data_IF_825603429533
#
_entry.id   IF_825603429533
#
_cell.length_a   1.000
_cell.length_b   1.000
_cell.length_c   1.000
_cell.angle_alpha   90.00
_cell.angle_beta   90.00
_cell.angle_gamma   90.00
#
_symmetry.space_group_name_H-M   'P 1'
#
loop_
_entity.id
_entity.type
_entity.pdbx_description
1 polymer ?
#
# COMPACT_ATOMS: atom_id res chain seq x y z
N UNK A 1 -13.47 8.30 -18.13
CA UNK A 1 -14.31 8.58 -17.02
C UNK A 1 -14.54 7.39 -16.31
N UNK A 2 -14.11 7.14 -15.02
CA UNK A 2 -14.08 5.86 -14.27
C UNK A 2 -14.80 6.77 -12.67
N UNK A 3 -16.22 5.79 -12.70
CA UNK A 3 -17.22 6.16 -11.47
C UNK A 3 -16.49 5.43 -10.41
N UNK A 4 -16.29 6.27 -9.14
CA UNK A 4 -16.14 5.65 -7.87
C UNK A 4 -15.96 4.42 -7.80
N UNK A 5 -17.15 3.97 -7.84
CA UNK A 5 -17.70 2.80 -7.33
C UNK A 5 -16.74 1.56 -7.90
N UNK A 6 -16.73 1.71 -9.14
CA UNK A 6 -16.15 0.98 -9.95
C UNK A 6 -14.63 0.36 -9.48
N UNK A 7 -13.63 1.92 -8.88
CA UNK A 7 -12.54 1.93 -8.97
C UNK A 7 -12.30 1.13 -7.29
N UNK A 8 -13.53 1.25 -6.06
CA UNK A 8 -13.32 1.05 -4.95
C UNK A 8 -12.96 -0.10 -4.55
N UNK A 9 -12.05 -0.88 -4.09
CA UNK A 9 -11.53 -2.42 -3.72
C UNK A 9 -11.88 -1.97 -1.88
N UNK A 10 -12.33 -3.01 -1.43
CA UNK A 10 -12.79 -3.81 0.16
C UNK A 10 -11.39 -3.97 0.58
N UNK A 11 -11.07 -3.13 1.55
CA UNK A 11 -9.45 -3.59 2.51
C UNK A 11 -8.62 -2.92 1.99
N UNK A 12 -8.78 -1.32 1.46
CA UNK A 12 -7.91 -0.98 0.71
C UNK A 12 -7.91 0.20 1.02
N UNK A 13 -7.18 0.98 2.08
CA UNK A 13 -6.97 2.35 2.85
C UNK A 13 -6.64 3.53 1.75
N UNK A 14 -6.03 3.10 0.89
CA UNK A 14 -5.54 4.00 -0.75
C UNK A 14 -6.67 4.18 -2.05
N UNK A 15 -7.39 4.34 -2.08
CA UNK A 15 -8.29 4.03 -3.21
C UNK A 15 -7.79 4.25 -4.64
N UNK A 16 -6.33 4.99 -4.93
CA UNK A 16 -5.19 5.22 -5.89
C UNK A 16 -4.93 3.61 -6.29
N UNK A 17 -4.62 2.62 -5.41
CA UNK A 17 -4.20 1.05 -5.95
C UNK A 17 -5.62 0.61 -6.63
N UNK A 18 -6.45 1.16 -6.57
CA UNK A 18 -7.98 0.75 -7.41
C UNK A 18 -8.21 1.41 -8.59
N UNK A 19 -7.35 2.18 -9.27
CA UNK A 19 -7.14 2.85 -10.77
C UNK A 19 -5.83 0.95 -11.59
N UNK A 20 -5.62 0.54 -10.42
CA UNK A 20 -4.53 -1.01 -11.08
C UNK A 20 -5.92 -1.90 -12.30
N UNK A 21 -5.17 -2.11 -13.37
CA UNK A 21 -5.84 -2.43 -14.22
C UNK A 21 -7.42 -2.24 -14.96
N UNK A 22 -8.13 -0.80 -14.58
CA UNK A 22 -8.96 -0.17 -14.33
C UNK A 22 -9.20 1.00 -16.07
N UNK A 23 -7.95 1.49 -16.10
CA UNK A 23 -7.88 2.56 -17.14
C UNK A 23 -6.60 1.86 -18.38
N UNK A 24 -6.94 2.20 -19.54
CA UNK A 24 -5.62 1.10 -20.43
C UNK A 24 -4.59 3.05 -20.23
N UNK A 25 -3.61 2.33 -20.33
CA UNK A 25 -2.02 3.00 -20.16
C UNK A 25 -2.05 3.85 -18.70
N UNK A 26 -2.44 3.23 -17.84
CA UNK A 26 -1.98 3.45 -16.52
C UNK A 26 -1.61 2.51 -15.40
N UNK A 27 -0.75 2.27 -15.60
CA UNK A 27 0.39 1.46 -14.59
C UNK A 27 0.28 2.04 -13.20
N UNK A 28 -0.30 0.71 -12.01
CA UNK A 28 0.01 1.14 -10.57
C UNK A 28 1.10 0.26 -9.98
N UNK A 29 2.30 0.14 -9.57
CA UNK A 29 3.40 -0.53 -9.19
C UNK A 29 3.24 -0.09 -7.32
N UNK A 30 3.40 -1.08 -6.97
CA UNK A 30 3.48 -1.47 -5.31
C UNK A 30 4.80 -0.85 -5.43
N UNK A 31 5.35 0.02 -4.62
CA UNK A 31 6.93 0.04 -4.61
C UNK A 31 7.61 -0.41 -3.66
N UNK A 32 7.12 -0.57 -2.44
CA UNK A 32 7.23 -0.68 -1.40
C UNK A 32 6.65 -2.30 -0.44
N UNK A 33 6.55 -2.78 0.54
CA UNK A 33 5.92 -4.08 1.01
C UNK A 33 6.04 -3.40 2.53
N UNK A 34 6.13 -1.96 2.75
CA UNK A 34 5.76 -0.85 3.92
C UNK A 34 4.18 -0.88 4.16
N UNK A 35 3.94 -1.37 5.15
CA UNK A 35 2.77 -0.79 5.74
C UNK A 35 2.16 0.41 5.55
N UNK A 36 0.73 0.95 4.34
CA UNK A 36 0.75 2.23 4.34
C UNK A 36 1.32 3.29 3.07
N UNK A 37 2.83 2.41 2.73
CA UNK A 37 3.18 3.34 1.50
C UNK A 37 1.59 3.34 0.15
N UNK A 38 2.10 4.75 -0.29
CA UNK A 38 1.22 5.12 -1.56
C UNK A 38 1.56 4.34 -2.54
N UNK A 39 0.96 3.78 -3.42
CA UNK A 39 1.46 3.21 -4.97
C UNK A 39 2.02 3.92 -5.71
N UNK A 40 3.19 3.40 -6.56
CA UNK A 40 3.84 4.36 -7.59
C UNK A 40 2.78 4.66 -9.14
N UNK A 41 1.94 5.81 -9.23
CA UNK A 41 0.91 5.61 -10.63
C UNK A 41 1.94 6.45 -11.68
N UNK A 42 1.91 5.40 -12.73
CA UNK A 42 2.21 6.39 -13.89
C UNK A 42 1.21 6.22 -15.46
N UNK A 43 1.03 7.37 -15.82
CA UNK A 43 0.08 7.48 -17.15
C UNK A 43 0.82 8.09 -18.26
N UNK A 44 1.07 7.19 -19.25
CA UNK A 44 1.58 7.41 -20.87
C UNK A 44 3.33 6.23 -20.65
N UNK A 45 3.43 5.36 -19.65
CA UNK A 45 4.35 4.78 -19.72
C UNK A 45 5.62 6.12 -19.07
N UNK A 46 6.85 5.36 -19.15
CA UNK A 46 8.01 6.60 -19.11
C UNK A 46 8.63 7.57 -20.38
N UNK A 47 7.60 8.69 -20.14
CA UNK A 47 7.67 9.71 -21.62
C UNK A 47 8.62 10.67 -21.66
N UNK A 48 9.61 10.75 -20.10
CA UNK A 48 10.67 11.33 -19.43
C UNK A 48 11.69 10.99 -19.59
N UNK A 49 13.27 11.27 -20.21
CA UNK A 49 14.32 10.53 -19.78
C UNK A 49 14.97 11.61 -18.78
N UNK A 50 14.50 12.79 -18.18
CA UNK A 50 14.64 13.83 -17.42
C UNK A 50 13.35 14.78 -16.62
N UNK A 51 12.34 13.94 -16.53
CA UNK A 51 11.10 14.30 -15.69
C UNK A 51 10.26 13.50 -14.92
N UNK A 52 9.75 14.61 -13.83
CA UNK A 52 9.13 13.17 -12.64
C UNK A 52 7.72 12.77 -13.70
N UNK A 53 7.82 11.20 -13.44
CA UNK A 53 7.00 10.17 -14.23
C UNK A 53 5.36 10.30 -13.22
N UNK A 54 5.75 10.82 -12.11
CA UNK A 54 4.31 10.99 -11.49
C UNK A 54 3.39 11.88 -12.24
N UNK A 55 1.35 11.76 -12.02
CA UNK A 55 0.58 12.18 -13.02
C UNK A 55 0.02 13.07 -12.05
N UNK A 56 -0.66 14.28 -12.28
CA UNK A 56 -0.37 15.42 -11.69
C UNK A 56 -2.20 15.36 -11.25
N UNK A 57 -2.11 15.32 -9.62
CA UNK A 57 -3.70 15.14 -9.06
C UNK A 57 -4.27 16.57 -9.09
N UNK A 58 -5.77 16.40 -9.29
CA UNK A 58 -6.17 17.73 -9.31
C UNK A 58 -7.78 17.21 -8.42
N UNK A 59 -8.29 17.48 -7.60
CA UNK A 59 -9.52 17.42 -6.64
C UNK A 59 -10.12 18.66 -6.92
N UNK A 60 -11.46 18.20 -7.71
CA UNK A 60 -12.56 19.67 -7.83
C UNK A 60 -11.53 20.78 -8.50
N UNK A 61 -10.99 20.78 -9.01
CA UNK A 61 -9.93 21.67 -9.42
C UNK A 61 -8.77 22.25 -9.23
N UNK A 62 -8.64 22.00 -7.81
CA UNK A 62 -7.56 22.05 -7.08
C UNK A 62 -6.59 21.26 -7.12
N UNK A 63 -5.16 21.77 -7.85
CA UNK A 63 -4.07 20.95 -8.03
C UNK A 63 -3.15 20.45 -6.69
N UNK A 64 -3.44 19.48 -6.09
CA UNK A 64 -2.69 18.62 -5.08
C UNK A 64 -0.89 17.86 -5.47
N UNK A 65 -0.58 18.99 -4.49
CA UNK A 65 0.45 18.55 -4.79
C UNK A 65 1.57 17.03 -3.71
N UNK A 66 2.52 16.50 -3.98
CA UNK A 66 2.93 15.64 -2.97
C UNK A 66 3.37 16.03 -2.01
N UNK A 67 3.34 16.17 -0.94
CA UNK A 67 3.55 16.65 0.63
C UNK A 67 5.06 16.60 0.65
N UNK A 68 5.81 15.40 -0.28
CA UNK A 68 7.00 15.42 0.17
C UNK A 68 7.54 14.93 -1.45
N UNK A 69 8.68 15.36 -2.14
CA UNK A 69 9.18 14.89 -3.21
C UNK A 69 10.76 13.91 -2.30
N UNK A 70 9.80 12.07 -2.91
CA UNK A 70 10.79 11.47 -2.47
C UNK A 70 12.03 11.12 -3.73
N UNK A 71 13.30 11.51 -2.97
CA UNK A 71 14.49 11.33 -3.76
C UNK A 71 14.56 9.96 -3.95
N UNK A 72 15.50 9.70 -5.16
CA UNK A 72 15.82 8.09 -5.52
C UNK A 72 16.67 7.23 -3.99
N UNK A 73 17.24 8.45 -3.82
CA UNK A 73 18.09 8.22 -2.00
C UNK A 73 17.35 7.61 -1.07
N UNK A 74 15.84 8.02 -0.88
CA UNK A 74 14.80 7.96 0.23
C UNK A 74 14.94 6.63 0.20
N UNK A 75 13.99 5.89 -1.43
CA UNK A 75 13.62 4.83 -1.88
C UNK A 75 14.80 3.79 -1.69
N UNK A 76 15.87 4.03 -1.69
CA UNK A 76 16.69 2.94 -1.35
C UNK A 76 17.07 2.94 0.65
N UNK A 77 16.88 4.00 1.11
CA UNK A 77 16.97 3.69 2.54
C UNK A 77 16.18 3.39 3.15
N UNK A 78 14.83 2.89 2.65
CA UNK A 78 13.74 2.00 3.31
C UNK A 78 13.30 2.73 4.04
N UNK A 79 13.36 4.32 4.28
CA UNK A 79 12.81 4.83 5.30
C UNK A 79 11.08 5.37 4.92
N UNK A 80 10.27 4.76 6.00
CA UNK A 80 9.27 4.71 5.41
C UNK A 80 7.96 5.81 5.97
N UNK A 81 8.82 6.79 6.44
CA UNK A 81 8.23 7.88 6.70
C UNK A 81 8.33 8.70 5.35
N UNK A 82 9.22 8.94 4.11
CA UNK A 82 9.41 9.27 3.06
C UNK A 82 8.67 9.02 2.20
N UNK A 83 8.06 7.48 1.69
CA UNK A 83 7.15 6.39 1.26
C UNK A 83 5.55 6.74 1.48
N UNK A 84 5.64 7.41 2.60
CA UNK A 84 3.88 7.72 2.77
C UNK A 84 3.01 8.74 2.11
N UNK A 85 3.67 9.89 1.38
CA UNK A 85 2.81 10.89 0.82
C UNK A 85 2.57 10.57 -0.61
N UNK A 86 1.23 10.32 -0.58
CA UNK A 86 0.38 10.57 -1.62
C UNK A 86 -0.45 11.33 -1.45
N UNK A 87 -0.69 12.54 -2.62
CA UNK A 87 -1.26 13.37 -2.66
C UNK A 87 -2.79 13.39 -1.64
N UNK A 88 -3.14 12.45 -2.39
CA UNK A 88 -4.79 11.97 -2.21
C UNK A 88 -4.83 11.05 -1.07
N UNK A 89 -3.70 10.88 -0.43
CA UNK A 89 -4.16 9.61 1.01
C UNK A 89 -4.55 10.06 1.75
N UNK A 90 -4.92 11.53 1.80
CA UNK A 90 -6.28 11.85 2.90
C UNK A 90 -7.46 12.19 2.46
N UNK A 91 -7.85 11.49 1.25
CA UNK A 91 -9.15 11.49 0.63
C UNK A 91 -10.01 10.42 1.18
N UNK A 92 -11.27 10.59 1.59
CA UNK A 92 -12.22 9.05 1.67
C UNK A 92 -12.29 8.98 0.52
N UNK A 93 -12.30 7.65 0.44
CA UNK A 93 -13.10 6.60 -0.79
C UNK A 93 -14.63 6.68 -0.63
N UNK A 94 -15.16 7.24 0.10
CA UNK A 94 -16.30 7.89 0.21
C UNK A 94 -17.26 8.79 -0.94
N UNK A 95 -16.28 9.71 -0.10
CA UNK A 95 -16.51 10.52 -0.53
C UNK A 95 -16.52 11.40 -2.45
N UNK A 96 -15.59 10.93 -2.58
CA UNK A 96 -15.18 10.45 -4.24
C UNK A 96 -16.32 10.15 -5.28
N UNK A 97 -16.90 10.67 -6.16
CA UNK A 97 -17.98 10.53 -7.47
C UNK A 97 -17.28 9.98 -8.68
N UNK A 98 -15.82 10.18 -8.79
CA UNK A 98 -15.62 9.98 -10.38
C UNK A 98 -14.03 10.26 -10.69
N UNK A 99 -13.46 9.49 -11.39
CA UNK A 99 -12.16 9.84 -11.91
C UNK A 99 -12.18 10.15 -13.00
N UNK A 100 -10.94 11.10 -13.91
CA UNK A 100 -10.82 11.22 -15.11
C UNK A 100 -9.62 11.37 -15.04
N UNK A 101 -8.93 10.66 -16.13
CA UNK A 101 -7.69 10.23 -16.11
C UNK A 101 -7.65 10.91 -17.60
N UNK A 102 -6.56 12.31 -17.52
CA UNK A 102 -6.57 12.97 -19.07
C UNK A 102 -5.17 12.66 -19.56
N UNK A 103 -4.99 11.86 -20.61
CA UNK A 103 -4.09 11.40 -21.50
C UNK A 103 -3.46 11.98 -22.40
N UNK A 104 -4.02 12.75 -22.89
CA UNK A 104 -3.85 13.74 -24.47
C UNK A 104 -3.37 14.86 -23.62
N UNK A 105 -2.41 15.21 -24.99
CA UNK A 105 -1.75 16.82 -24.77
C UNK A 105 -2.81 17.71 -24.22
N UNK A 106 -3.76 17.69 -25.27
CA UNK A 106 -4.58 18.61 -25.66
C UNK A 106 -4.93 19.11 -24.55
N UNK A 107 -5.34 18.03 -23.47
CA UNK A 107 -6.62 17.69 -22.40
C UNK A 107 -5.82 18.04 -21.33
N UNK A 108 -4.22 17.76 -21.30
CA UNK A 108 -3.10 18.11 -20.21
C UNK A 108 -2.72 19.77 -20.38
N UNK A 109 -2.81 20.47 -21.31
CA UNK A 109 -2.32 21.57 -21.96
C UNK A 109 -2.64 22.84 -21.02
N UNK A 110 -4.31 22.68 -20.31
CA UNK A 110 -4.64 23.11 -19.11
C UNK A 110 -4.21 23.36 -17.88
N UNK A 111 -3.51 22.32 -17.48
CA UNK A 111 -2.43 22.01 -16.41
C UNK A 111 -1.52 22.78 -16.62
N UNK A 112 -0.50 22.68 -17.90
CA UNK A 112 1.02 23.48 -18.15
C UNK A 112 1.82 22.55 -18.25
N UNK A 113 3.10 22.45 -18.04
CA UNK A 113 4.15 21.80 -17.62
C UNK A 113 4.38 20.19 -16.95
N UNK A 114 3.50 21.09 -15.61
CA UNK A 114 3.26 19.96 -14.53
C UNK A 114 2.49 19.06 -14.98
N UNK A 115 1.46 18.85 -16.13
CA UNK A 115 0.79 17.97 -16.84
C UNK A 115 1.51 17.08 -17.54
N UNK A 116 2.66 16.66 -17.63
CA UNK A 116 3.49 16.01 -18.95
C UNK A 116 3.24 14.79 -18.97
N UNK A 117 3.44 14.12 -17.47
CA UNK A 117 2.77 12.80 -17.02
C UNK A 117 1.49 12.33 -17.22
N UNK A 118 0.54 13.38 -17.52
CA UNK A 118 -0.65 12.81 -17.45
C UNK A 118 -1.41 13.80 -16.42
N UNK A 119 -2.90 13.54 -15.99
CA UNK A 119 -3.22 14.23 -14.97
C UNK A 119 -4.63 13.49 -14.46
N UNK A 120 -4.94 13.37 -13.34
CA UNK A 120 -5.63 12.36 -12.49
C UNK A 120 -6.66 13.25 -11.98
N UNK A 121 -7.77 14.01 -12.24
CA UNK A 121 -9.03 14.33 -11.97
C UNK A 121 -10.27 13.83 -10.80
N UNK A 122 -9.78 14.04 -9.59
CA UNK A 122 -10.83 13.66 -9.27
C UNK A 122 -11.88 14.48 -8.66
N UNK A 123 -12.90 14.14 -8.89
CA UNK A 123 -14.41 14.88 -8.46
C UNK A 123 -14.80 14.32 -7.45
N UNK A 124 -15.49 14.72 -6.28
CA UNK A 124 -15.88 14.95 -5.15
C UNK A 124 -17.34 15.14 -5.23
N UNK A 125 -18.44 14.48 -4.36
CA UNK A 125 -19.63 14.24 -4.36
C UNK A 125 -20.28 15.59 -3.98
N UNK A 126 -21.20 15.97 -4.41
CA UNK A 126 -22.15 17.10 -4.25
C UNK A 126 -23.50 16.90 -4.10
N UNK A 127 -23.66 18.05 -2.84
CA UNK A 127 -25.31 18.00 -2.76
C UNK A 127 -25.97 17.60 -4.10
N UNK A 128 -27.30 17.60 -3.91
CA UNK A 128 -28.13 17.27 -4.90
C UNK A 128 -29.51 18.17 -4.49
N UNK A 129 -30.47 18.46 -5.56
CA UNK A 129 -31.78 19.22 -4.70
C UNK A 129 -32.52 17.59 -4.81
N UNK A 130 -33.42 18.60 -3.44
CA UNK A 130 -34.18 17.76 -2.81
C UNK A 130 -34.10 17.12 -1.43
N UNK A 131 -34.65 16.32 -1.11
CA UNK A 131 -35.09 15.65 0.12
C UNK A 131 -33.34 15.42 0.65
N UNK A 132 -33.36 15.98 2.31
CA UNK A 132 -31.84 15.97 2.96
C UNK A 132 -31.77 14.31 3.35
N UNK A 133 -30.32 13.77 2.81
CA UNK A 133 -30.27 12.28 3.02
C UNK A 133 -29.24 12.21 3.80
N UNK A 134 -29.10 11.33 4.79
CA UNK A 134 -28.01 11.22 5.89
C UNK A 134 -27.10 9.24 5.74
N UNK A 135 -26.23 9.44 5.14
CA UNK A 135 -25.61 8.17 4.98
C UNK A 135 -24.38 7.72 5.40
N UNK A 136 -24.81 6.28 6.51
CA UNK A 136 -23.57 5.60 7.01
C UNK A 136 -23.51 4.49 6.31
N UNK A 137 -21.91 4.59 5.97
CA UNK A 137 -21.21 3.30 5.24
C UNK A 137 -20.12 2.56 6.20
N UNK A 138 -20.06 1.68 6.86
CA UNK A 138 -19.12 0.67 7.57
C UNK A 138 -18.70 -0.16 7.00
N UNK A 139 -17.45 -0.35 6.82
CA UNK A 139 -16.82 -1.17 6.00
C UNK A 139 -15.66 -2.56 7.05
N UNK A 140 -15.60 -3.34 7.07
CA UNK A 140 -15.17 -4.26 7.89
C UNK A 140 -14.09 -5.07 7.12
N UNK A 141 -12.69 -5.48 6.83
CA UNK A 141 -12.37 -6.53 6.33
C UNK A 141 -11.43 -7.07 7.12
N UNK A 142 -11.58 -8.49 7.56
CA UNK A 142 -10.34 -9.56 8.14
C UNK A 142 -9.48 -9.68 7.30
N UNK A 143 -8.21 -9.88 7.71
CA UNK A 143 -6.95 -10.33 6.98
C UNK A 143 -6.52 -11.59 7.93
N UNK A 144 -6.52 -12.45 7.09
CA UNK A 144 -5.91 -13.80 8.38
C UNK A 144 -4.69 -13.86 7.81
N UNK A 145 -3.55 -14.64 8.91
CA UNK A 145 -2.25 -14.84 8.57
C UNK A 145 -2.18 -15.75 7.33
N UNK A 146 -0.85 -15.66 7.18
CA UNK A 146 -0.95 -16.08 5.69
C UNK A 146 -0.55 -17.88 6.02
N UNK A 147 -0.72 -18.89 5.36
CA UNK A 147 -0.61 -20.53 5.76
C UNK A 147 0.68 -20.80 4.99
N UNK A 148 1.85 -21.47 5.38
CA UNK A 148 2.68 -22.28 4.93
C UNK A 148 2.17 -23.12 3.66
N UNK A 149 0.82 -23.76 3.99
CA UNK A 149 0.02 -24.76 2.98
C UNK A 149 -0.17 -23.82 1.61
N UNK A 150 0.06 -22.96 1.53
CA UNK A 150 -0.58 -21.61 0.18
C UNK A 150 0.71 -21.58 -0.52
N UNK A 151 2.19 -22.14 -0.13
CA UNK A 151 2.98 -21.53 -0.70
C UNK A 151 4.04 -23.05 -0.89
N UNK A 152 4.66 -23.28 -1.76
CA UNK A 152 5.54 -24.33 -2.33
C UNK A 152 6.58 -24.16 -1.81
N UNK A 153 6.91 -24.34 -0.44
CA UNK A 153 8.06 -24.38 0.32
C UNK A 153 8.46 -25.34 1.84
N UNK A 154 9.78 -25.94 1.59
CA UNK A 154 9.95 -26.82 2.26
C UNK A 154 10.14 -26.31 3.77
N UNK A 155 9.33 -27.37 4.81
CA UNK A 155 9.83 -27.41 6.25
C UNK A 155 11.58 -28.11 6.57
N UNK A 156 11.61 -27.60 7.71
CA UNK A 156 12.91 -27.70 7.99
C UNK A 156 13.46 -29.15 7.87
N UNK A 157 12.54 -30.60 7.94
CA UNK A 157 12.68 -31.81 7.63
C UNK A 157 13.28 -32.11 6.55
N UNK A 158 12.17 -31.56 5.44
CA UNK A 158 12.43 -31.64 3.42
C UNK A 158 13.60 -31.17 3.71
N UNK A 159 13.95 -29.80 4.16
CA UNK A 159 15.59 -28.97 3.93
C UNK A 159 16.67 -29.65 4.41
N UNK A 160 16.61 -30.56 5.43
CA UNK A 160 17.55 -31.30 6.29
C UNK A 160 17.83 -32.44 5.34
N UNK A 161 16.95 -33.34 5.22
CA UNK A 161 16.90 -34.47 4.54
C UNK A 161 17.62 -33.88 2.73
N UNK A 162 16.96 -32.85 2.33
CA UNK A 162 18.47 -32.20 1.00
C UNK A 162 20.04 -32.12 1.41
N UNK A 163 19.58 -31.65 2.65
CA UNK A 163 21.22 -31.05 2.76
C UNK A 163 21.84 -32.78 3.56
N UNK A 164 21.26 -33.96 3.76
CA UNK A 164 21.71 -35.12 3.79
C UNK A 164 22.11 -35.92 2.74
N UNK A 165 21.37 -35.84 1.70
CA UNK A 165 21.79 -36.29 0.42
C UNK A 165 23.01 -35.14 -0.02
N UNK A 166 23.62 -34.15 0.34
CA UNK A 166 23.87 -33.34 -0.71
C UNK A 166 25.25 -33.24 0.17
N UNK A 167 25.45 -33.99 1.68
CA UNK A 167 26.34 -34.47 2.63
C UNK A 167 27.08 -35.77 2.23
N UNK A 168 26.09 -36.75 1.74
CA UNK A 168 26.67 -37.97 0.97
C UNK A 168 27.15 -37.93 -0.25
N UNK A 169 26.76 -37.24 -0.76
CA UNK A 169 27.27 -36.74 -2.40
C UNK A 169 28.66 -36.22 -2.22
N UNK A 170 29.16 -35.83 -0.92
CA UNK A 170 29.88 -34.70 -0.88
C UNK A 170 30.08 -33.64 -1.27
N UNK A 171 28.98 -32.82 -1.64
CA UNK A 171 28.85 -31.40 -2.05
C UNK A 171 29.05 -30.30 -0.92
N UNK A 172 29.01 -30.76 0.43
CA UNK A 172 28.81 -29.67 1.84
C UNK A 172 30.34 -30.03 2.19
N UNK A 173 31.06 -30.34 1.63
CA UNK A 173 32.22 -30.57 1.90
C UNK A 173 33.68 -30.03 1.86
N UNK A 174 32.96 -28.97 0.59
CA UNK A 174 33.86 -27.64 0.03
C UNK A 174 34.59 -26.73 1.03
N UNK A 175 35.27 -25.91 0.53
CA UNK A 175 35.83 -24.96 1.67
C UNK A 175 35.02 -23.50 1.95
N UNK A 176 33.93 -23.36 0.93
CA UNK A 176 32.85 -22.52 0.64
C UNK A 176 31.58 -22.78 2.26
N UNK A 177 31.47 -23.83 2.70
CA UNK A 177 30.76 -24.60 3.56
C UNK A 177 31.23 -24.35 4.53
N UNK A 178 32.66 -25.70 4.72
CA UNK A 178 33.53 -25.58 5.83
C UNK A 178 33.76 -24.29 6.78
N UNK A 179 34.35 -23.32 5.90
CA UNK A 179 34.78 -21.95 6.63
C UNK A 179 33.78 -21.17 6.31
N UNK A 180 32.35 -21.24 6.31
CA UNK A 180 31.38 -19.81 6.20
C UNK A 180 30.45 -20.50 6.92
N UNK A 181 30.44 -19.94 8.24
CA UNK A 181 29.21 -20.19 9.64
C UNK A 181 27.76 -19.34 9.06
N UNK A 182 27.77 -18.48 8.00
CA UNK A 182 26.68 -18.27 6.98
C UNK A 182 26.08 -18.85 6.18
N UNK A 183 26.89 -20.28 5.97
CA UNK A 183 26.56 -21.20 4.94
C UNK A 183 25.45 -22.30 5.15
N UNK A 184 24.10 -21.60 6.03
CA UNK A 184 22.91 -22.60 6.32
C UNK A 184 23.76 -23.62 8.01
N UNK A 185 22.81 -24.38 7.90
CA UNK A 185 23.23 -25.19 9.18
C UNK A 185 24.16 -26.03 9.45
N UNK A 186 24.85 -26.28 8.15
CA UNK A 186 25.98 -27.00 8.16
C UNK A 186 27.09 -26.37 8.20
N UNK A 187 27.03 -24.90 7.88
CA UNK A 187 28.33 -23.99 8.09
C UNK A 187 28.75 -23.80 9.38
N UNK A 188 27.43 -23.58 10.11
CA UNK A 188 27.37 -23.58 11.39
C UNK A 188 28.14 -24.82 12.59
N UNK A 189 27.69 -26.14 11.57
CA UNK A 189 28.13 -26.85 12.26
C UNK A 189 29.74 -27.32 12.46
N UNK A 190 30.55 -26.44 11.27
CA UNK A 190 31.70 -26.87 10.74
C UNK A 190 32.45 -25.47 11.50
N UNK A 191 31.58 -24.87 11.48
CA UNK A 191 32.18 -23.16 12.72
C UNK A 191 32.32 -24.08 14.13
N UNK A 192 31.40 -24.68 14.75
CA UNK A 192 31.62 -25.48 15.96
C UNK A 192 32.66 -26.17 15.90
N UNK A 193 32.74 -27.29 14.79
CA UNK A 193 34.48 -27.90 14.51
C UNK A 193 35.47 -27.01 14.59
N UNK A 194 35.30 -26.44 13.51
CA UNK A 194 36.83 -25.85 13.17
C UNK A 194 37.04 -24.71 14.87
N UNK A 195 36.10 -24.28 15.86
CA UNK A 195 36.74 -23.50 16.67
C UNK A 195 36.75 -24.79 17.92
N UNK A 196 36.61 -25.85 18.01
CA UNK A 196 37.03 -27.20 18.58
C UNK A 196 35.67 -27.38 19.61
N UNK A 197 34.78 -26.36 19.55
CA UNK A 197 33.67 -26.39 20.11
C UNK A 197 32.79 -27.75 19.80
N UNK A 198 32.97 -28.36 18.96
CA UNK A 198 32.19 -29.69 18.47
C UNK A 198 32.87 -30.69 18.05
N UNK A 199 33.46 -32.08 17.98
CA UNK A 199 33.91 -33.03 17.57
C UNK A 199 33.40 -33.48 16.21
N UNK A 200 34.21 -34.05 15.12
CA UNK A 200 33.26 -34.41 14.34
C UNK A 200 33.09 -35.72 13.98
N UNK A 201 31.66 -36.30 13.77
CA UNK A 201 31.68 -37.68 13.91
C UNK A 201 30.86 -38.10 15.51
N UNK A 202 31.02 -37.13 16.39
CA UNK A 202 30.21 -37.18 18.05
C UNK A 202 28.96 -37.01 18.01
N UNK A 203 28.12 -37.61 18.39
CA UNK A 203 27.00 -37.76 19.03
C UNK A 203 26.08 -36.29 19.13
N UNK A 204 27.21 -35.33 19.57
CA UNK A 204 26.73 -33.93 19.84
C UNK A 204 26.29 -33.10 18.03
N UNK A 205 27.39 -33.80 16.90
CA UNK A 205 26.72 -33.16 15.93
C UNK A 205 25.78 -33.78 15.33
N UNK A 206 25.55 -35.08 15.85
CA UNK A 206 23.71 -35.68 15.40
C UNK A 206 23.25 -34.95 15.61
N UNK A 207 23.25 -34.53 17.51
CA UNK A 207 21.95 -33.90 17.83
C UNK A 207 21.71 -32.54 17.35
N UNK A 208 22.77 -31.82 16.99
CA UNK A 208 22.74 -30.49 16.37
C UNK A 208 22.01 -30.65 15.54
N UNK A 209 22.22 -31.30 14.27
CA UNK A 209 21.42 -32.02 13.19
C UNK A 209 20.41 -32.01 13.06
N UNK A 210 20.07 -33.19 14.22
CA UNK A 210 18.81 -33.19 14.78
C UNK A 210 17.55 -32.28 15.19
N UNK A 211 18.68 -31.75 16.32
CA UNK A 211 17.76 -30.27 16.19
C UNK A 211 17.36 -29.07 15.68
N UNK A 212 18.12 -28.92 14.31
CA UNK A 212 18.00 -28.47 13.39
C UNK A 212 16.73 -28.60 12.39
N UNK A 213 16.42 -30.32 12.31
CA UNK A 213 14.95 -31.09 11.65
C UNK A 213 13.94 -31.00 12.28
N UNK A 214 13.73 -30.78 13.66
CA UNK A 214 12.97 -30.43 14.37
C UNK A 214 12.47 -29.44 14.59
N UNK A 215 13.55 -28.16 14.42
CA UNK A 215 13.27 -26.78 14.13
C UNK A 215 12.10 -26.35 13.12
N UNK A 216 10.97 -25.90 13.61
CA UNK A 216 9.84 -25.73 12.33
C UNK A 216 9.31 -24.74 12.88
N UNK A 217 10.38 -23.55 12.67
CA UNK A 217 9.51 -22.13 13.00
C UNK A 217 8.16 -21.57 12.19
N UNK A 218 7.32 -21.27 12.72
CA UNK A 218 6.31 -20.56 11.49
C UNK A 218 6.68 -19.04 11.87
N UNK A 219 7.11 -18.50 10.72
CA UNK A 219 7.83 -16.94 10.54
C UNK A 219 6.35 -16.49 10.14
N UNK A 220 5.34 -16.94 10.12
CA UNK A 220 3.96 -15.99 9.41
C UNK A 220 3.76 -15.53 10.57
N UNK A 221 3.76 -16.32 11.60
CA UNK A 221 2.79 -16.26 13.03
C UNK A 221 3.33 -15.62 14.03
N UNK A 222 5.13 -15.29 13.65
CA UNK A 222 6.14 -14.72 14.46
C UNK A 222 6.17 -13.13 13.87
N UNK A 223 6.16 -12.76 12.63
CA UNK A 223 5.65 -11.76 12.27
C UNK A 223 4.54 -10.81 11.83
N UNK A 224 2.95 -11.98 11.30
CA UNK A 224 2.24 -11.22 11.46
C UNK A 224 0.79 -11.41 12.35
N UNK A 225 -0.06 -10.84 12.11
CA UNK A 225 -1.07 -11.11 13.25
C UNK A 225 -2.51 -10.69 12.57
N UNK A 226 -3.51 -11.41 12.80
CA UNK A 226 -4.82 -11.48 12.34
C UNK A 226 -5.22 -9.91 12.86
N UNK A 227 -6.04 -9.49 11.42
CA UNK A 227 -6.19 -8.01 12.15
C UNK A 227 -7.77 -7.57 11.20
N UNK A 228 -8.46 -6.92 11.90
CA UNK A 228 -9.74 -6.71 11.41
C UNK A 228 -9.35 -4.99 10.96
N UNK A 229 -9.35 -4.59 9.53
CA UNK A 229 -9.22 -3.28 9.49
C UNK A 229 -10.81 -2.72 9.50
N UNK A 230 -11.20 -1.16 10.24
CA UNK A 230 -12.43 -0.57 9.88
C UNK A 230 -12.45 1.12 9.25
N UNK A 231 -13.02 0.78 9.05
CA UNK A 231 -13.95 1.70 8.22
C UNK A 231 -15.12 2.78 8.57
N UNK A 232 -15.51 3.89 9.03
CA UNK A 232 -16.80 4.46 9.11
C UNK A 232 -17.08 5.86 8.91
N UNK A 233 -17.38 6.08 7.99
CA UNK A 233 -18.09 7.18 7.21
C UNK A 233 -19.65 7.53 7.34
N UNK A 234 -19.91 8.92 7.62
CA UNK A 234 -20.88 9.70 7.66
C UNK A 234 -21.37 10.56 7.08
N UNK A 235 -21.98 10.74 6.05
CA UNK A 235 -22.05 11.53 4.86
C UNK A 235 -23.28 12.06 5.06
N UNK A 236 -23.92 13.69 4.19
CA UNK A 236 -25.34 14.33 5.09
C UNK A 236 -25.14 15.01 3.21
N UNK A 237 -26.44 14.77 2.68
CA UNK A 237 -26.53 15.47 1.49
C UNK A 237 -28.04 16.30 1.18
N UNK A 238 -27.87 17.25 1.12
CA UNK A 238 -29.05 18.16 0.98
C UNK A 238 -28.99 19.58 -0.11
N UNK A 239 -29.83 19.78 -0.83
CA UNK A 239 -30.30 20.75 -1.49
C UNK A 239 -31.32 21.59 -1.83
N UNK A 240 -31.53 22.96 -2.57
CA UNK A 240 -32.61 23.37 -2.91
C UNK A 240 -32.24 23.40 -4.37
N UNK A 241 -33.12 23.89 -5.63
CA UNK A 241 -33.00 24.89 -6.46
C UNK A 241 -31.58 25.76 -6.90
N UNK A 242 -30.80 26.52 -5.66
CA UNK A 242 -30.76 27.19 -5.31
C UNK A 242 -28.88 27.34 -4.35
N UNK A 243 -29.25 26.00 -3.73
CA UNK A 243 -27.77 25.67 -2.82
C UNK A 243 -28.21 24.10 -2.71
N UNK A 244 -27.12 23.63 -2.87
CA UNK A 244 -26.62 22.63 -2.50
C UNK A 244 -25.58 21.99 -1.40
N UNK A 245 -25.50 20.97 -0.50
CA UNK A 245 -24.45 20.67 0.63
C UNK A 245 -24.00 19.70 0.27
N UNK A 246 -22.97 19.02 0.45
CA UNK A 246 -22.51 17.27 1.31
C UNK A 246 -21.63 18.14 2.15
N UNK A 247 -21.56 17.35 3.10
CA UNK A 247 -20.97 17.30 4.23
C UNK A 247 -20.65 15.59 4.81
N UNK A 248 -19.76 15.46 5.20
CA UNK A 248 -18.69 14.13 5.49
C UNK A 248 -17.79 14.18 6.71
N UNK A 249 -17.78 12.92 7.42
CA UNK A 249 -16.42 12.66 7.94
C UNK A 249 -16.42 11.50 8.34
N UNK A 250 -15.26 10.73 8.30
CA UNK A 250 -14.97 9.47 9.04
C UNK A 250 -13.71 8.89 9.37
N UNK A 251 -13.44 7.84 9.98
CA UNK A 251 -12.27 7.42 10.51
C UNK A 251 -12.31 5.84 10.09
N UNK A 252 -11.07 5.51 9.84
CA UNK A 252 -10.69 4.69 9.30
C UNK A 252 -9.48 4.40 10.47
N UNK A 253 -9.66 2.66 10.59
CA UNK A 253 -8.11 1.68 11.56
C UNK A 253 -7.83 0.57 11.18
N UNK A 254 -6.62 1.04 10.86
CA UNK A 254 -6.10 -0.52 10.62
C UNK A 254 -4.76 -0.45 10.76
N UNK A 255 -5.32 -1.80 11.54
CA UNK A 255 -3.93 -2.05 12.75
C UNK A 255 -2.82 -2.85 12.08
N UNK A 256 -2.72 -2.95 11.20
CA UNK A 256 -1.65 -3.18 10.02
C UNK A 256 -1.34 -5.25 9.85
N UNK A 257 -1.18 -5.73 8.96
CA UNK A 257 -0.64 -6.74 9.06
C UNK A 257 0.29 -7.66 9.93
N UNK A 258 1.98 -6.95 9.38
CA UNK A 258 2.43 -7.08 10.74
C UNK A 258 2.43 -6.94 12.04
N UNK A 259 3.05 -6.96 12.75
CA UNK A 259 2.93 -6.90 14.62
C UNK A 259 3.49 -5.58 14.35
N UNK A 260 2.90 -4.73 15.33
CA UNK A 260 3.42 -3.40 15.81
C UNK A 260 3.38 -2.33 14.48
N UNK A 261 2.66 -2.70 13.21
CA UNK A 261 2.13 -1.30 12.56
C UNK A 261 0.32 -0.97 12.21
N UNK A 262 0.35 0.14 12.28
CA UNK A 262 -0.79 0.84 12.72
C UNK A 262 -1.33 1.84 12.13
N UNK A 263 -2.26 2.50 11.34
CA UNK A 263 -2.81 3.77 10.20
C UNK A 263 -3.96 3.89 10.67
N UNK A 264 -3.99 5.23 11.52
CA UNK A 264 -5.25 5.84 11.65
C UNK A 264 -5.57 6.94 10.82
N UNK A 265 -6.67 7.00 10.35
CA UNK A 265 -7.04 8.45 9.37
C UNK A 265 -8.10 8.89 9.73
N UNK A 266 -8.52 9.91 9.87
CA UNK A 266 -10.09 10.69 10.07
C UNK A 266 -9.88 11.98 9.12
N UNK A 267 -10.90 11.86 8.11
CA UNK A 267 -11.40 12.77 7.05
C UNK A 267 -12.63 13.48 7.62
N UNK A 268 -12.48 15.00 6.95
CA UNK A 268 -13.78 15.81 6.91
C UNK A 268 -13.93 16.56 6.03
N UNK A 269 -14.87 16.18 4.85
CA UNK A 269 -15.27 16.97 3.88
C UNK A 269 -16.23 17.95 3.89
N UNK A 270 -16.59 19.19 3.46
CA UNK A 270 -17.79 19.98 2.89
C UNK A 270 -17.59 20.66 1.66
N UNK A 271 -18.14 20.14 0.96
CA UNK A 271 -18.42 21.09 -0.31
C UNK A 271 -20.46 21.46 -0.57
N UNK A 272 -19.74 22.86 -0.70
CA UNK A 272 -21.38 23.78 -0.36
C UNK A 272 -21.58 24.58 -1.85
N UNK A 273 -22.47 24.83 -1.94
CA UNK A 273 -22.95 25.67 -3.63
C UNK A 273 -24.19 26.81 -3.30
N UNK A 274 -23.83 27.76 -3.29
CA UNK A 274 -24.76 28.50 -3.18
C UNK A 274 -25.66 29.59 -4.41
N UNK A 275 -26.39 29.55 -5.21
CA UNK A 275 -26.75 30.36 -6.26
C UNK A 275 -27.49 31.97 -6.05
N UNK A 276 -26.73 32.79 -5.76
CA UNK A 276 -27.13 34.27 -5.34
C UNK A 276 -28.42 34.90 -6.73
N UNK A 277 -28.01 34.29 -7.68
CA UNK A 277 -28.49 35.14 -8.68
C UNK A 277 -27.65 34.20 -9.67
N UNK A 278 -28.64 34.41 -11.59
CA UNK A 278 -28.68 33.77 -12.00
C UNK A 278 -27.07 34.16 -12.83
N UNK A 279 -26.32 35.46 -12.27
CA UNK A 279 -25.06 36.23 -12.73
C UNK A 279 -23.96 35.60 -11.48
N UNK A 280 -24.48 35.55 -11.08
CA UNK A 280 -23.98 34.81 -9.04
C UNK A 280 -24.02 33.36 -8.55
N UNK A 281 -22.87 33.07 -8.46
CA UNK A 281 -22.82 32.00 -7.16
C UNK A 281 -21.68 31.88 -6.68
N UNK A 282 -21.76 31.20 -5.35
CA UNK A 282 -20.53 31.41 -4.82
C UNK A 282 -20.64 29.72 -4.22
N UNK A 283 -19.21 28.81 -4.54
CA UNK A 283 -19.17 27.78 -4.02
C UNK A 283 -17.65 27.66 -3.63
N UNK A 284 -17.91 26.31 -2.16
CA UNK A 284 -17.18 26.07 -1.21
C UNK A 284 -16.93 24.78 -1.33
N UNK A 285 -15.18 24.83 -1.64
CA UNK A 285 -15.25 22.95 -1.06
C UNK A 285 -13.49 23.31 0.22
N UNK A 286 -14.09 22.53 0.93
CA UNK A 286 -12.97 22.42 2.36
C UNK A 286 -12.93 21.21 2.57
N UNK A 287 -11.40 20.47 2.40
CA UNK A 287 -11.19 19.29 2.59
C UNK A 287 -10.31 19.11 3.70
N UNK A 288 -10.21 18.15 4.64
CA UNK A 288 -9.07 18.33 5.77
C UNK A 288 -8.94 16.48 6.34
N UNK A 289 -7.66 16.56 6.19
CA UNK A 289 -7.44 14.69 6.87
C UNK A 289 -6.27 14.87 8.12
N UNK A 290 -6.40 13.70 8.58
CA UNK A 290 -5.29 13.75 9.80
C UNK A 290 -5.02 11.92 9.83
N UNK A 291 -3.69 12.37 9.64
CA UNK A 291 -3.36 10.46 9.51
C UNK A 291 -2.20 10.38 10.50
N UNK A 292 -2.02 9.19 11.03
CA UNK A 292 -1.34 9.19 12.13
C UNK A 292 -1.05 7.28 11.70
N UNK A 293 0.16 7.38 11.74
CA UNK A 293 0.64 5.94 11.73
C UNK A 293 2.21 5.75 12.19
#
# INVERSE_FOLDING_TARGET
QLVADDVKLSGMGDISRGLEGRSAGVSVQNVSGTFGTAPKIRVRGATSIYGDSKPLWVVDGVIMEDVQDISAEDLSSGDATTLIGSAIAGLNPEDIESFNILKDGSATSIYGARAMAGVIVVTTKKGRPGVSRVNYTGEFTYRMIPSYSNFNLMNSQDQMSVYQEMAYKGWLGNSRVTNASASGIYGKMYALINSGAMQQGSAEQVAFLQAAERRNTDWFKELFQPTVMHSHSVSITSGTEKSSYYASVSALFDPGWTKQSEVARYTANLNASYKISDALSFNMITNGSYRKQ
#
